data_IF_412439722203
#
_entry.id   IF_412439722203
#
_cell.length_a   1.000
_cell.length_b   1.000
_cell.length_c   1.000
_cell.angle_alpha   90.00
_cell.angle_beta   90.00
_cell.angle_gamma   90.00
#
_symmetry.space_group_name_H-M   'P 1'
#
loop_
_entity.id
_entity.type
_entity.pdbx_description
1 polymer ?
#
# COMPACT_ATOMS: atom_id res chain seq x y z
N UNK A 1 8.04 -17.56 -13.60
CA UNK A 1 8.29 -18.10 -12.13
C UNK A 1 9.04 -17.29 -11.52
N UNK A 2 8.56 -16.25 -10.24
CA UNK A 2 8.74 -15.80 -9.32
C UNK A 2 9.29 -16.28 -8.09
N UNK A 3 10.65 -16.03 -7.77
CA UNK A 3 11.12 -16.42 -6.26
C UNK A 3 11.03 -15.07 -4.92
N UNK A 4 11.46 -15.71 -3.74
CA UNK A 4 11.45 -15.34 -2.94
C UNK A 4 12.28 -14.15 -3.24
N UNK A 5 13.30 -13.71 -3.90
CA UNK A 5 14.09 -12.97 -3.88
C UNK A 5 13.43 -11.61 -4.65
N UNK A 6 12.65 -12.12 -5.79
CA UNK A 6 11.62 -11.13 -6.63
C UNK A 6 10.38 -10.18 -5.52
N UNK A 7 9.96 -11.43 -4.68
CA UNK A 7 8.81 -11.09 -3.56
C UNK A 7 9.57 -9.77 -2.82
N UNK A 8 10.76 -10.52 -2.33
CA UNK A 8 11.67 -8.92 -1.40
C UNK A 8 11.90 -7.66 -1.62
N UNK A 9 12.24 -7.98 -3.51
CA UNK A 9 11.91 -6.61 -4.21
C UNK A 9 11.08 -6.06 -4.80
N UNK A 10 9.91 -6.71 -4.85
CA UNK A 10 8.92 -5.75 -4.81
C UNK A 10 8.29 -5.32 -3.31
N UNK A 11 8.57 -5.88 -2.51
CA UNK A 11 8.08 -5.10 -0.46
C UNK A 11 9.12 -4.34 -0.64
N UNK A 12 10.43 -4.22 -1.04
CA UNK A 12 11.60 -3.18 -0.93
C UNK A 12 10.76 -1.64 -1.82
N UNK A 13 10.17 -2.15 -3.46
CA UNK A 13 9.95 -1.10 -4.04
C UNK A 13 8.57 -0.48 -3.49
N UNK A 14 7.56 -1.53 -2.78
CA UNK A 14 6.56 -0.74 -1.87
C UNK A 14 6.54 0.18 -1.12
N UNK A 15 7.75 -0.29 -0.36
CA UNK A 15 8.39 0.46 1.12
C UNK A 15 9.05 1.97 0.55
N UNK A 16 9.37 1.46 -0.34
CA UNK A 16 10.69 3.23 -1.04
C UNK A 16 9.17 4.06 -1.28
N UNK A 17 7.96 3.45 -2.27
CA UNK A 17 6.77 4.42 -2.33
C UNK A 17 6.34 4.78 -1.42
N UNK A 18 6.14 4.19 -0.21
CA UNK A 18 5.15 4.74 1.06
C UNK A 18 6.18 5.69 1.46
N UNK A 19 7.32 5.70 1.73
CA UNK A 19 8.00 6.44 2.51
C UNK A 19 8.53 7.77 1.50
N UNK A 20 8.50 7.74 0.58
CA UNK A 20 8.80 8.89 -0.61
C UNK A 20 7.70 9.79 -1.09
N UNK A 21 6.21 8.91 -0.99
CA UNK A 21 5.00 9.71 -1.40
C UNK A 21 4.09 9.70 -1.22
N UNK A 22 4.03 8.64 0.06
CA UNK A 22 2.51 8.21 0.63
C UNK A 22 2.85 8.82 2.38
N UNK A 23 3.96 8.66 2.67
CA UNK A 23 4.00 8.86 3.97
C UNK A 23 5.46 10.04 4.07
N UNK A 24 5.62 11.01 2.91
CA UNK A 24 6.54 11.82 3.23
C UNK A 24 6.38 13.50 4.24
N UNK A 25 7.08 13.84 4.71
CA UNK A 25 6.90 14.82 5.49
C UNK A 25 5.72 16.05 4.99
N UNK A 26 5.38 16.41 3.65
CA UNK A 26 4.88 17.44 2.89
C UNK A 26 3.16 16.64 3.12
N UNK A 27 2.93 15.36 3.16
CA UNK A 27 1.62 14.56 3.45
C UNK A 27 1.07 13.68 4.75
N UNK A 28 2.22 13.79 5.83
CA UNK A 28 2.72 13.24 6.48
C UNK A 28 1.33 13.73 7.80
N UNK A 29 1.18 14.93 7.60
CA UNK A 29 -0.05 15.96 8.51
C UNK A 29 -1.21 15.42 8.07
N UNK A 30 -1.41 14.97 7.13
CA UNK A 30 -3.02 14.95 6.67
C UNK A 30 -3.53 13.21 6.80
N UNK A 31 -2.03 12.13 6.31
CA UNK A 31 -2.15 10.78 6.71
C UNK A 31 -2.33 10.35 7.89
N UNK A 32 -2.04 11.48 9.19
CA UNK A 32 -2.16 11.76 10.88
C UNK A 32 -3.67 11.78 10.83
N UNK A 33 -4.52 12.67 10.33
CA UNK A 33 -5.99 12.77 10.24
C UNK A 33 -6.68 11.50 9.68
N UNK A 34 -6.27 10.42 9.25
CA UNK A 34 -6.96 8.90 9.11
C UNK A 34 -6.59 8.45 10.39
N UNK A 35 -8.03 8.13 10.75
CA UNK A 35 -8.14 7.16 12.09
C UNK A 35 -8.10 5.73 11.73
N UNK A 36 -6.99 5.37 11.52
CA UNK A 36 -6.35 4.09 11.37
C UNK A 36 -6.15 3.16 12.45
N UNK A 37 -7.30 2.11 12.63
CA UNK A 37 -6.62 1.37 14.14
C UNK A 37 -5.54 1.46 14.08
N UNK A 38 -5.13 1.01 15.48
CA UNK A 38 -3.50 0.21 15.64
C UNK A 38 -2.97 -0.77 15.54
N UNK A 39 -4.34 -1.92 15.35
CA UNK A 39 -4.10 -3.89 14.79
C UNK A 39 -3.73 -3.09 12.74
N UNK A 40 -4.22 -2.52 12.76
CA UNK A 40 -3.66 -2.23 10.99
C UNK A 40 -2.71 -1.70 11.00
N UNK A 41 -2.20 -0.64 11.80
CA UNK A 41 -1.00 -0.16 11.75
C UNK A 41 0.54 -1.26 11.84
N UNK A 42 0.08 -1.78 13.08
CA UNK A 42 1.00 -2.87 13.32
C UNK A 42 0.82 -3.90 12.06
N UNK A 43 -0.24 -4.13 11.46
CA UNK A 43 -0.24 -5.21 10.08
C UNK A 43 0.37 -4.60 8.55
N UNK A 44 0.41 -3.37 8.86
CA UNK A 44 1.16 -2.85 7.69
C UNK A 44 2.69 -2.49 7.68
N UNK A 45 2.80 -2.71 8.95
CA UNK A 45 4.93 -3.02 8.99
C UNK A 45 5.13 -4.20 8.85
N UNK A 46 4.47 -5.51 8.57
CA UNK A 46 5.08 -6.29 8.05
C UNK A 46 5.98 -5.97 6.35
N UNK A 47 5.04 -5.48 6.13
CA UNK A 47 5.61 -5.09 4.30
C UNK A 47 5.84 -3.71 4.43
N UNK A 48 5.76 -2.75 4.91
CA UNK A 48 6.26 -1.53 5.15
C UNK A 48 7.57 -1.24 5.67
N UNK A 49 7.37 -2.03 7.20
CA UNK A 49 8.65 -1.59 7.71
C UNK A 49 9.94 -2.08 7.99
N UNK A 50 9.64 -3.42 8.43
CA UNK A 50 9.71 -4.55 8.77
C UNK A 50 10.83 -5.36 7.62
N UNK A 51 12.18 -5.50 8.03
CA UNK A 51 12.76 -6.40 7.09
C UNK A 51 12.49 -7.47 7.03
N UNK A 52 12.28 -8.35 5.78
CA UNK A 52 12.02 -9.46 5.49
C UNK A 52 12.77 -9.92 5.07
N UNK A 53 13.56 -11.04 5.93
CA UNK A 53 14.95 -11.58 5.91
C UNK A 53 14.69 -13.29 5.26
N UNK A 54 13.56 -13.74 4.89
CA UNK A 54 13.05 -15.31 4.52
C UNK A 54 11.85 -14.98 3.98
N UNK A 55 11.32 -15.70 3.56
CA UNK A 55 9.97 -16.18 2.29
C UNK A 55 10.20 -17.49 2.06
N UNK A 56 10.28 -18.49 3.24
CA UNK A 56 10.09 -20.04 2.90
C UNK A 56 9.04 -20.38 3.93
N UNK A 57 8.15 -19.87 4.32
CA UNK A 57 7.50 -20.74 5.58
C UNK A 57 6.19 -20.24 5.37
N UNK A 58 4.91 -20.65 5.73
CA UNK A 58 3.57 -20.80 5.84
C UNK A 58 3.57 -19.45 6.96
N UNK A 59 4.06 -19.47 7.94
CA UNK A 59 3.62 -18.06 8.69
C UNK A 59 4.36 -16.71 8.54
N UNK A 60 5.24 -17.15 7.34
CA UNK A 60 6.08 -15.57 6.70
C UNK A 60 4.82 -15.41 5.59
N UNK A 61 4.43 -15.81 4.87
CA UNK A 61 3.37 -15.55 3.79
C UNK A 61 2.09 -15.02 4.61
N UNK A 62 1.44 -15.77 6.07
CA UNK A 62 0.39 -15.19 6.59
C UNK A 62 0.78 -13.75 6.77
N UNK A 63 2.08 -13.76 7.35
CA UNK A 63 2.19 -12.10 7.78
C UNK A 63 2.24 -11.07 6.39
N UNK A 64 2.75 -11.83 5.68
CA UNK A 64 2.84 -10.59 4.16
C UNK A 64 1.30 -10.74 3.47
N UNK A 65 0.90 -11.71 3.51
CA UNK A 65 -0.80 -11.53 3.01
C UNK A 65 -1.80 -10.36 4.22
N UNK A 66 -1.39 -10.64 5.53
CA UNK A 66 -2.18 -9.72 6.33
C UNK A 66 -1.27 -8.35 6.29
N UNK A 67 -0.03 -8.08 6.28
CA UNK A 67 -0.18 -6.46 5.58
C UNK A 67 -0.50 -5.98 4.09
N UNK A 68 -0.83 -6.92 3.04
CA UNK A 68 -1.48 -6.49 2.06
C UNK A 68 -2.73 -6.50 2.41
N UNK A 69 -3.76 -6.84 3.32
CA UNK A 69 -4.97 -6.26 3.21
C UNK A 69 -4.85 -5.26 4.37
N UNK A 70 -3.98 -4.89 5.63
CA UNK A 70 -3.37 -3.92 6.11
C UNK A 70 -3.62 -2.82 5.24
N UNK A 71 -2.82 -2.85 4.14
CA UNK A 71 -2.53 -2.01 3.06
C UNK A 71 -3.22 -1.20 2.41
N UNK A 72 -4.23 -2.49 2.20
CA UNK A 72 -5.58 -1.96 1.24
C UNK A 72 -6.33 -1.38 2.07
N UNK A 73 -6.46 -1.67 3.13
CA UNK A 73 -7.49 -1.04 3.95
C UNK A 73 -6.64 0.84 4.58
N UNK A 74 -6.04 0.90 4.27
CA UNK A 74 -4.81 2.44 4.45
C UNK A 74 -5.55 2.80 3.17
N UNK A 75 -5.16 2.29 1.54
CA UNK A 75 -5.37 2.66 0.37
C UNK A 75 -7.19 3.26 0.33
N UNK A 76 -8.10 2.58 0.32
CA UNK A 76 -9.38 2.81 0.80
C UNK A 76 -9.83 3.88 2.05
N UNK A 77 -8.88 3.72 2.84
CA UNK A 77 -9.18 5.41 3.65
C UNK A 77 -8.52 6.58 2.75
N UNK A 78 -7.45 6.28 2.26
CA UNK A 78 -7.00 7.73 1.44
C UNK A 78 -7.89 7.84 0.45
N UNK A 79 -8.41 7.09 -0.43
CA UNK A 79 -9.32 7.61 -1.54
C UNK A 79 -10.37 8.22 -0.89
N UNK A 80 -11.65 7.91 0.24
CA UNK A 80 -12.45 8.17 1.02
C UNK A 80 -12.57 9.64 1.37
N UNK A 81 -11.37 9.22 2.27
CA UNK A 81 -11.15 10.64 3.13
C UNK A 81 -10.03 11.97 2.93
N UNK A 82 -9.12 11.00 2.23
CA UNK A 82 -8.39 12.37 1.91
C UNK A 82 -8.05 13.07 0.23
N UNK A 83 -8.60 12.04 -0.70
CA UNK A 83 -8.28 12.42 -1.88
C UNK A 83 -9.05 13.43 -2.40
N UNK A 84 -10.56 12.97 -2.03
CA UNK A 84 -11.83 14.31 -2.12
C UNK A 84 -11.08 15.86 -1.75
N UNK A 85 -10.51 15.96 -0.39
CA UNK A 85 -10.32 16.81 0.33
C UNK A 85 -9.08 17.23 -0.11
N UNK A 86 -7.73 16.44 -0.77
CA UNK A 86 -6.78 17.24 -0.49
C UNK A 86 -6.17 19.14 -1.23
N UNK A 87 -7.56 19.32 -1.84
CA UNK A 87 -7.03 20.46 -2.09
C UNK A 87 -7.58 21.25 -0.60
N UNK A 88 -7.86 21.06 -0.20
CA UNK A 88 -8.16 21.88 1.16
C UNK A 88 -7.40 21.93 2.37
N UNK A 89 -6.67 20.43 2.28
CA UNK A 89 -5.54 20.39 2.89
C UNK A 89 -4.38 20.95 2.34
N UNK A 90 -4.46 21.45 1.44
CA UNK A 90 -3.17 21.84 0.21
C UNK A 90 -3.67 23.47 0.91
N UNK A 91 -4.57 24.21 1.09
CA UNK A 91 -4.79 25.50 1.25
C UNK A 91 -4.53 25.96 2.39
N UNK A 92 -4.91 24.92 3.69
CA UNK A 92 -4.38 25.09 4.90
C UNK A 92 -3.16 24.98 5.36
N UNK A 93 -1.92 23.95 4.50
CA UNK A 93 -0.56 24.23 4.86
C UNK A 93 0.00 25.55 3.89
N UNK A 94 -0.63 25.99 3.64
CA UNK A 94 0.47 27.24 2.58
C UNK A 94 1.10 28.04 2.99
N UNK A 95 0.74 28.53 4.20
CA UNK A 95 1.29 28.77 5.38
C UNK A 95 2.51 28.59 6.04
N UNK A 96 3.01 27.18 5.88
CA UNK A 96 3.44 26.36 6.92
C UNK A 96 4.52 26.40 6.64
N UNK A 97 4.96 26.89 5.13
CA UNK A 97 6.27 26.19 4.84
C UNK A 97 7.18 27.56 4.21
N UNK A 98 8.54 27.57 3.68
CA UNK A 98 9.02 28.75 3.29
C UNK A 98 8.65 28.13 1.54
N UNK A 99 9.04 29.20 1.07
CA UNK A 99 8.90 29.55 -0.49
C UNK A 99 9.25 27.96 -1.50
N UNK A 100 10.79 27.62 -1.13
CA UNK A 100 10.99 26.26 -1.82
C UNK A 100 10.38 25.24 -0.82
N UNK A 101 10.15 25.14 0.19
CA UNK A 101 9.00 23.71 0.77
C UNK A 101 7.38 24.10 0.49
N UNK A 102 7.04 25.51 0.23
CA UNK A 102 6.12 25.49 -0.78
C UNK A 102 5.25 24.70 -2.00
N UNK A 103 6.72 25.11 -2.77
CA UNK A 103 6.25 24.35 -4.07
C UNK A 103 6.25 22.88 -3.97
N UNK A 104 7.80 22.04 -3.41
CA UNK A 104 7.69 21.05 -3.01
C UNK A 104 6.48 19.86 -2.46
N UNK A 105 5.81 21.23 -1.15
CA UNK A 105 4.04 20.87 -0.63
C UNK A 105 3.32 20.88 -2.02
N UNK A 106 3.13 21.37 -2.85
CA UNK A 106 2.06 21.77 -3.54
C UNK A 106 2.22 20.39 -4.94
N UNK A 107 3.83 19.94 -5.22
CA UNK A 107 4.11 19.49 -6.06
C UNK A 107 3.48 17.93 -5.47
N UNK A 108 3.73 17.55 -4.27
CA UNK A 108 2.88 16.42 -3.12
C UNK A 108 1.75 16.09 -3.58
N UNK A 109 1.23 16.72 -3.37
CA UNK A 109 -0.27 17.48 -3.22
C UNK A 109 -1.03 17.57 -4.31
N UNK A 110 -0.89 17.85 -5.51
CA UNK A 110 -0.87 17.61 -6.73
C UNK A 110 -0.90 16.21 -7.61
N UNK A 111 0.53 15.57 -7.54
CA UNK A 111 0.74 14.30 -7.33
C UNK A 111 0.50 13.15 -6.94
N UNK A 112 -0.59 13.79 -5.25
CA UNK A 112 -1.00 12.59 -4.38
C UNK A 112 -1.70 11.41 -5.10
N UNK A 113 -2.77 11.95 -5.50
CA UNK A 113 -3.76 10.45 -6.81
C UNK A 113 -3.02 9.68 -6.80
N UNK A 114 -2.26 10.47 -8.07
CA UNK A 114 -1.37 9.34 -8.97
C UNK A 114 -0.47 8.44 -7.90
N UNK A 115 0.48 9.31 -7.07
CA UNK A 115 1.29 7.95 -6.35
C UNK A 115 0.41 7.42 -5.42
N UNK A 116 -1.06 7.71 -5.17
CA UNK A 116 -1.54 6.55 -4.48
C UNK A 116 -2.07 5.08 -5.27
N UNK A 117 -2.20 5.44 -6.95
CA UNK A 117 -2.68 4.52 -7.65
C UNK A 117 -1.76 3.94 -7.69
N UNK A 118 0.10 4.70 -8.33
CA UNK A 118 1.17 3.68 -8.47
C UNK A 118 1.75 2.83 -7.33
N UNK A 119 1.04 3.63 -5.96
CA UNK A 119 1.09 2.41 -4.65
C UNK A 119 0.42 1.21 -5.16
N UNK A 120 -0.79 1.24 -5.59
CA UNK A 120 -2.09 0.16 -5.66
C UNK A 120 -1.75 -0.44 -6.62
N UNK A 121 -1.00 -0.13 -7.75
CA UNK A 121 -0.58 -1.42 -8.74
C UNK A 121 0.76 -2.24 -8.31
N UNK A 122 1.74 -1.10 -7.20
CA UNK A 122 2.70 -2.18 -6.76
C UNK A 122 1.97 -3.38 -6.28
N UNK A 123 1.18 -2.60 -5.11
CA UNK A 123 0.60 -3.74 -4.35
C UNK A 123 -0.05 -4.93 -5.13
N UNK A 124 -0.95 -4.63 -5.92
CA UNK A 124 -1.72 -5.69 -7.12
C UNK A 124 -0.21 -6.38 -7.41
N UNK A 125 0.81 -5.90 -7.80
CA UNK A 125 1.45 -6.82 -8.34
C UNK A 125 2.14 -8.04 -7.23
N UNK A 126 2.35 -7.15 -6.29
CA UNK A 126 3.06 -8.07 -5.15
C UNK A 126 1.68 -8.99 -4.85
N UNK A 127 0.40 -8.81 -4.50
CA UNK A 127 -0.43 -9.46 -4.62
C UNK A 127 -0.32 -11.08 -5.79
N UNK A 128 -0.32 -10.82 -6.92
CA UNK A 128 -0.48 -11.88 -7.76
C UNK A 128 1.27 -12.81 -7.44
N UNK A 129 2.70 -11.79 -7.67
CA UNK A 129 3.21 -13.24 -7.39
C UNK A 129 3.89 -14.04 -6.17
N UNK A 130 2.44 -13.43 -4.75
CA UNK A 130 2.99 -13.57 -3.51
C UNK A 130 1.73 -15.45 -4.04
N UNK A 131 0.78 -15.16 -4.77
CA UNK A 131 -0.21 -16.39 -5.27
C UNK A 131 0.38 -17.34 -6.29
N UNK A 132 1.37 -16.74 -7.12
CA UNK A 132 1.84 -17.68 -7.84
C UNK A 132 3.03 -18.34 -7.08
N UNK A 133 3.70 -17.63 -6.04
CA UNK A 133 4.62 -18.63 -5.31
C UNK A 133 4.14 -19.05 -4.45
N UNK A 134 2.96 -18.88 -3.85
CA UNK A 134 1.97 -20.13 -2.85
C UNK A 134 1.71 -20.99 -2.73
N UNK A 135 1.13 -20.99 -4.23
CA UNK A 135 0.33 -22.13 -5.31
C UNK A 135 1.62 -23.17 -5.83
N UNK A 136 2.76 -22.49 -5.94
CA UNK A 136 3.84 -23.43 -6.19
C UNK A 136 4.70 -24.64 -5.11
N UNK A 137 4.87 -23.56 -4.07
CA UNK A 137 5.48 -24.07 -3.05
C UNK A 137 4.61 -24.88 -1.52
N UNK A 138 3.68 -24.24 -1.71
CA UNK A 138 2.42 -25.08 -0.64
C UNK A 138 1.69 -25.78 -2.23
N UNK A 139 1.32 -26.27 -2.77
CA UNK A 139 0.10 -26.82 -3.68
C UNK A 139 -0.96 -27.76 -3.21
N UNK A 140 -0.33 -27.92 -2.01
CA UNK A 140 -1.82 -28.80 -0.67
C UNK A 140 -1.99 -28.01 -0.04
N UNK A 141 -1.72 -27.07 0.56
CA UNK A 141 -1.67 -26.43 1.60
C UNK A 141 -2.07 -24.81 1.63
N UNK A 142 -2.11 -24.00 0.43
CA UNK A 142 -2.02 -22.90 0.04
C UNK A 142 -2.22 -21.71 0.93
N UNK A 143 -1.72 -21.05 1.63
CA UNK A 143 -1.35 -20.11 2.66
C UNK A 143 -2.46 -19.26 2.29
N UNK A 144 -2.53 -18.31 0.86
CA UNK A 144 -4.10 -17.45 0.77
C UNK A 144 -5.63 -18.11 1.10
N UNK A 145 -5.66 -19.10 1.27
CA UNK A 145 -6.58 -19.91 0.98
C UNK A 145 -7.29 -19.99 3.08
N UNK A 146 -6.24 -19.91 3.86
CA UNK A 146 -6.63 -19.24 4.72
C UNK A 146 -6.52 -18.55 5.26
N UNK A 147 -6.05 -17.67 4.97
CA UNK A 147 -6.24 -15.98 4.88
C UNK A 147 -7.62 -15.44 4.89
N UNK A 148 -8.14 -14.95 6.20
CA UNK A 148 -9.85 -14.22 6.67
C UNK A 148 -9.60 -13.16 5.30
N UNK A 149 -10.84 -13.39 4.89
CA UNK A 149 -11.54 -12.58 3.81
C UNK A 149 -10.13 -12.31 2.96
N UNK A 150 -9.16 -13.78 2.43
CA UNK A 150 -8.90 -12.97 1.50
C UNK A 150 -9.57 -12.75 -0.03
N UNK A 151 -11.34 -13.01 -0.39
CA UNK A 151 -11.73 -13.00 -1.50
C UNK A 151 -12.07 -11.27 -1.72
N UNK A 152 -12.37 -10.24 -0.44
CA UNK A 152 -12.14 -9.06 -0.60
C UNK A 152 -10.94 -8.17 -0.89
N UNK A 153 -9.55 -8.72 -0.89
CA UNK A 153 -8.85 -8.76 -1.42
C UNK A 153 -8.69 -8.60 -3.01
N UNK A 154 -9.04 -10.12 -3.75
CA UNK A 154 -9.33 -9.70 -5.02
C UNK A 154 -9.94 -8.88 -5.86
N UNK A 155 -11.57 -9.04 -4.91
CA UNK A 155 -12.61 -7.92 -5.09
C UNK A 155 -12.09 -6.60 -5.19
N UNK A 156 -11.04 -6.55 -4.46
CA UNK A 156 -10.89 -4.84 -4.37
C UNK A 156 -10.16 -4.60 -5.47
N UNK A 157 -8.47 -5.18 -6.30
CA UNK A 157 -7.84 -5.18 -7.12
C UNK A 157 -8.75 -5.17 -8.53
N UNK A 158 -9.92 -6.33 -8.50
CA UNK A 158 -10.99 -6.22 -9.72
C UNK A 158 -11.60 -5.21 -9.67
N UNK A 159 -12.01 -4.28 -8.67
CA UNK A 159 -13.12 -3.04 -8.74
C UNK A 159 -11.64 -2.05 -9.54
N UNK A 160 -11.16 -1.69 -9.48
CA UNK A 160 -9.65 -1.17 -9.71
C UNK A 160 -9.30 -1.06 -11.29
N UNK A 161 -8.94 -2.26 -11.75
CA UNK A 161 -9.43 -2.77 -13.43
C UNK A 161 -10.85 -2.36 -13.93
N UNK A 162 -11.37 -2.95 -13.24
CA UNK A 162 -12.69 -1.51 -13.86
C UNK A 162 -12.92 -0.62 -13.91
N UNK A 163 -12.70 0.36 -12.77
CA UNK A 163 -12.73 1.58 -12.60
C UNK A 163 -11.47 2.33 -13.91
N UNK A 164 -10.27 1.43 -13.85
CA UNK A 164 -9.56 1.76 -15.12
C UNK A 164 -9.72 1.75 -16.68
N UNK A 165 -10.65 1.07 -16.57
CA UNK A 165 -11.24 0.37 -17.86
C UNK A 165 -12.48 1.63 -18.99
N UNK A 166 -12.74 2.27 -17.59
CA UNK A 166 -14.15 3.06 -18.05
C UNK A 166 -13.47 4.42 -18.50
N UNK A 167 -12.32 4.99 -18.16
CA UNK A 167 -11.74 6.45 -19.13
C UNK A 167 -11.06 6.09 -20.21
#
# INVERSE_FOLDING_TARGET
MFTSTDIKSKINQLRHHYNSFINNKYVKGIMMKLDIPHTIHRDMDYILLSEIVYIDSKGSLTDIYTGVKAVIFLIKDIELKVIPNIQGYADAGKNSYNANESILFQMAIKNFAMNVETFTNILEELYTMLIDYDNEHFPKSEVYKSVRDFADIQVYFDSKKRESSRK
#
